data_IF_824861509626
#
_entry.id   IF_824861509626
#
_cell.length_a   1.000
_cell.length_b   1.000
_cell.length_c   1.000
_cell.angle_alpha   90.00
_cell.angle_beta   90.00
_cell.angle_gamma   90.00
#
_symmetry.space_group_name_H-M   'P 1'
#
loop_
_entity.id
_entity.type
_entity.pdbx_description
1 polymer ?
#
# COMPACT_ATOMS: atom_id res chain seq x y z
N UNK A 1 1.95 -23.82 -10.37
CA UNK A 1 0.28 -24.04 -9.66
C UNK A 1 -0.15 -23.70 -8.34
N UNK A 2 0.73 -24.64 -7.29
CA UNK A 2 1.09 -24.73 -5.59
C UNK A 2 1.30 -23.57 -5.72
N UNK A 3 2.38 -22.34 -5.86
CA UNK A 3 2.77 -21.55 -5.58
C UNK A 3 1.82 -20.30 -5.36
N UNK A 4 1.52 -19.93 -6.63
CA UNK A 4 0.06 -18.98 -6.84
C UNK A 4 -1.30 -19.66 -5.97
N UNK A 5 -1.14 -20.82 -5.94
CA UNK A 5 -2.32 -21.38 -4.57
C UNK A 5 -2.17 -21.15 -3.43
N UNK A 6 -0.46 -21.21 -2.82
CA UNK A 6 -0.18 -20.79 -1.55
C UNK A 6 -0.40 -19.43 -1.83
N UNK A 7 -0.07 -18.48 -1.99
CA UNK A 7 0.02 -17.28 -2.28
C UNK A 7 -1.58 -16.13 -2.08
N UNK A 8 -2.54 -16.66 -2.95
CA UNK A 8 -3.96 -16.63 -2.78
C UNK A 8 -4.30 -16.85 -1.46
N UNK A 9 -4.03 -18.16 -0.54
CA UNK A 9 -4.51 -18.66 0.26
C UNK A 9 -4.51 -17.72 1.81
N UNK A 10 -2.42 -16.89 1.60
CA UNK A 10 -2.23 -16.37 2.39
C UNK A 10 -2.93 -14.78 2.33
N UNK A 11 -3.20 -14.57 0.98
CA UNK A 11 -3.64 -12.95 0.88
C UNK A 11 -5.19 -13.48 1.10
N UNK A 12 -6.01 -14.24 1.33
CA UNK A 12 -7.21 -14.31 1.40
C UNK A 12 -7.27 -14.47 3.24
N UNK A 13 -6.85 -15.31 4.06
CA UNK A 13 -6.33 -15.62 5.33
C UNK A 13 -6.36 -13.99 6.03
N UNK A 14 -4.93 -12.45 5.53
CA UNK A 14 -4.98 -11.51 5.57
C UNK A 14 -5.72 -10.73 5.64
N UNK A 15 -6.37 -10.84 4.29
CA UNK A 15 -7.75 -10.05 4.09
C UNK A 15 -8.64 -10.17 5.03
N UNK A 16 -9.19 -11.21 5.47
CA UNK A 16 -10.27 -11.81 6.24
C UNK A 16 -9.86 -11.38 7.60
N UNK A 17 -8.35 -11.40 8.31
CA UNK A 17 -8.16 -11.10 9.33
C UNK A 17 -8.26 -9.48 9.38
N UNK A 18 -7.71 -8.80 8.44
CA UNK A 18 -7.85 -7.20 8.08
C UNK A 18 -9.55 -6.87 8.53
N UNK A 19 -10.39 -7.72 7.91
CA UNK A 19 -11.88 -7.18 7.80
C UNK A 19 -12.49 -7.51 9.07
N UNK A 20 -12.23 -8.62 9.53
CA UNK A 20 -12.34 -8.80 10.86
C UNK A 20 -12.32 -8.24 12.57
N UNK A 21 -10.76 -7.97 12.22
CA UNK A 21 -9.83 -7.26 13.63
C UNK A 21 -9.71 -5.64 13.36
N UNK A 22 -9.23 -5.41 11.87
CA UNK A 22 -9.57 -3.66 12.09
C UNK A 22 -11.03 -3.04 11.71
N UNK A 23 -10.05 -1.70 12.36
CA UNK A 23 -11.16 -0.71 13.19
C UNK A 23 -11.48 0.10 12.06
N UNK A 24 -12.92 0.34 11.25
CA UNK A 24 -12.87 1.44 10.37
C UNK A 24 -13.02 2.95 11.27
N UNK A 25 -12.06 3.59 10.68
CA UNK A 25 -11.83 5.11 10.47
C UNK A 25 -13.58 6.19 10.47
N UNK A 26 -13.74 6.38 11.63
CA UNK A 26 -14.96 7.01 11.38
C UNK A 26 -14.70 8.44 11.91
N UNK A 27 -15.23 9.58 11.46
CA UNK A 27 -15.32 10.95 11.54
C UNK A 27 -13.82 11.60 12.55
N UNK A 28 -12.95 11.06 12.02
CA UNK A 28 -11.60 11.86 12.29
C UNK A 28 -11.29 12.72 11.25
N UNK A 29 -9.94 13.31 11.50
CA UNK A 29 -9.33 14.67 10.81
C UNK A 29 -8.39 13.63 9.12
N UNK A 30 -8.43 12.03 10.05
CA UNK A 30 -7.63 11.28 8.62
C UNK A 30 -8.77 11.25 7.85
N UNK A 31 -9.93 10.78 8.12
CA UNK A 31 -11.06 10.57 7.37
C UNK A 31 -11.53 11.36 6.33
N UNK A 32 -11.54 12.74 6.62
CA UNK A 32 -11.44 14.16 6.03
C UNK A 32 -10.62 14.35 5.11
N UNK A 33 -9.24 13.91 5.50
CA UNK A 33 -7.93 14.29 4.69
C UNK A 33 -8.22 13.54 3.70
N UNK A 34 -8.39 12.10 3.89
CA UNK A 34 -8.53 10.71 2.91
C UNK A 34 -9.69 11.30 1.72
N UNK A 35 -10.62 11.81 1.96
CA UNK A 35 -11.73 12.05 1.33
C UNK A 35 -11.64 12.94 0.56
N UNK A 36 -10.51 14.16 1.22
CA UNK A 36 -10.33 15.42 0.03
C UNK A 36 -9.40 14.70 -1.27
N UNK A 37 -7.90 14.16 -0.52
CA UNK A 37 -7.31 12.92 -1.57
C UNK A 37 -7.83 12.51 -2.58
N UNK A 38 -8.54 11.96 -2.05
CA UNK A 38 -9.75 11.27 -2.93
C UNK A 38 -10.37 11.38 -4.44
N UNK A 39 -10.76 13.07 -4.10
CA UNK A 39 -11.80 13.80 -4.66
C UNK A 39 -10.54 14.51 -5.42
N UNK A 40 -9.68 15.15 -5.35
CA UNK A 40 -8.36 15.56 -5.81
C UNK A 40 -7.59 14.56 -6.65
N UNK A 41 -7.77 13.44 -6.59
CA UNK A 41 -7.35 12.43 -7.50
C UNK A 41 -8.32 11.59 -8.17
N UNK A 42 -9.77 12.41 -8.28
CA UNK A 42 -10.78 11.74 -8.99
C UNK A 42 -11.27 10.17 -8.69
N UNK A 43 -11.40 10.09 -7.55
CA UNK A 43 -11.52 8.76 -7.33
C UNK A 43 -12.99 8.33 -6.73
N UNK A 44 -14.06 7.58 -7.90
CA UNK A 44 -15.25 7.83 -7.55
C UNK A 44 -15.54 6.69 -6.68
N UNK A 45 -14.79 5.15 -7.02
CA UNK A 45 -15.81 3.95 -6.13
C UNK A 45 -15.35 4.14 -4.62
N UNK A 46 -15.83 4.01 -3.90
CA UNK A 46 -16.02 3.36 -2.23
C UNK A 46 -14.63 2.71 -1.86
N UNK A 47 -13.86 3.21 -1.20
CA UNK A 47 -13.02 2.57 -0.61
C UNK A 47 -12.75 2.86 0.88
N UNK A 48 -13.26 1.84 1.53
CA UNK A 48 -13.25 2.14 3.29
C UNK A 48 -11.61 2.23 3.46
N UNK A 49 -11.34 2.88 4.56
CA UNK A 49 -9.99 3.14 5.67
C UNK A 49 -10.31 2.53 6.61
N UNK A 50 -9.26 1.59 6.73
CA UNK A 50 -9.19 0.84 8.13
C UNK A 50 -8.07 0.84 8.88
N UNK A 51 -7.96 1.25 10.38
CA UNK A 51 -6.69 0.70 10.54
C UNK A 51 -6.66 -0.67 11.37
N UNK A 52 -5.37 -0.65 11.06
CA UNK A 52 -5.67 -2.38 11.72
C UNK A 52 -3.79 -2.43 12.58
N UNK A 53 -3.68 -3.01 13.68
CA UNK A 53 -2.50 -3.25 14.13
C UNK A 53 -1.95 -4.28 14.12
N UNK A 54 -2.27 -5.33 13.50
CA UNK A 54 -1.37 -5.79 13.01
C UNK A 54 -0.88 -5.86 11.52
N UNK A 55 -0.95 -4.51 10.81
CA UNK A 55 -0.35 -4.10 9.77
C UNK A 55 1.49 -3.44 10.02
N UNK A 56 1.92 -4.11 9.19
CA UNK A 56 3.36 -3.60 9.37
C UNK A 56 3.80 -2.20 8.63
N UNK A 57 2.45 -1.84 7.49
CA UNK A 57 2.87 -0.88 7.04
C UNK A 57 1.38 -0.47 6.02
N UNK A 58 1.44 1.10 6.17
CA UNK A 58 0.04 1.57 4.95
C UNK A 58 -0.10 0.40 3.16
N UNK A 59 -1.18 -0.07 2.92
CA UNK A 59 -1.57 -0.90 2.61
C UNK A 59 -2.51 -0.55 1.86
N UNK A 60 -2.93 -1.01 0.32
CA UNK A 60 -4.21 -1.28 -0.40
C UNK A 60 -4.75 -2.66 -0.46
N UNK A 61 -5.22 -3.18 0.36
CA UNK A 61 -5.78 -4.51 -0.33
C UNK A 61 -7.58 -4.47 -0.83
N UNK A 62 -7.37 -5.78 -2.05
CA UNK A 62 -8.87 -6.07 -2.35
C UNK A 62 -8.28 -5.71 -4.25
N UNK A 63 -8.78 -6.63 -5.52
CA UNK A 63 -8.45 -6.25 -6.53
C UNK A 63 -9.97 -5.23 -6.78
N UNK A 64 -10.83 -5.62 -6.94
CA UNK A 64 -12.36 -5.21 -7.09
C UNK A 64 -13.16 -4.16 -6.12
N UNK A 65 -12.82 -4.56 -4.63
CA UNK A 65 -13.05 -3.78 -3.81
C UNK A 65 -11.95 -3.58 -3.06
N UNK A 66 -11.41 -1.96 -3.30
CA UNK A 66 -9.76 -2.14 -2.95
C UNK A 66 -10.38 -1.15 -1.38
N UNK A 67 -9.41 -1.66 0.14
CA UNK A 67 -9.48 -1.28 1.18
C UNK A 67 -8.38 -1.03 1.46
N UNK A 68 -8.38 0.20 2.06
CA UNK A 68 -7.09 0.81 2.22
C UNK A 68 -6.97 0.79 3.62
N UNK A 69 -5.65 0.04 4.67
CA UNK A 69 -5.22 -0.24 5.94
C UNK A 69 -4.30 0.98 5.99
N UNK A 70 -4.15 1.21 7.45
CA UNK A 70 -3.01 2.15 7.80
C UNK A 70 -3.03 1.30 9.23
N UNK A 71 -1.12 1.14 9.29
CA UNK A 71 -1.23 0.90 10.77
C UNK A 71 -1.82 1.57 11.85
N UNK A 72 -2.04 0.76 13.14
CA UNK A 72 -2.10 1.74 14.10
C UNK A 72 -1.03 2.44 14.82
N UNK A 73 -1.25 3.70 15.15
CA UNK A 73 -0.08 4.61 15.45
C UNK A 73 -0.64 6.44 15.10
N UNK A 74 0.37 7.59 15.67
CA UNK A 74 0.45 8.86 15.39
C UNK A 74 1.48 8.83 14.24
N UNK A 75 0.56 9.89 13.47
CA UNK A 75 1.00 9.76 12.06
C UNK A 75 0.48 11.80 12.24
N UNK A 76 1.56 12.37 11.81
CA UNK A 76 1.33 13.97 11.76
C UNK A 76 0.46 14.48 10.49
N UNK A 77 -0.10 15.68 10.64
CA UNK A 77 -0.97 15.82 9.16
C UNK A 77 -0.65 15.62 7.85
N UNK A 78 0.87 15.99 7.86
CA UNK A 78 1.73 16.09 6.88
C UNK A 78 2.31 14.41 6.34
N UNK A 79 2.78 13.48 7.25
CA UNK A 79 3.04 12.01 6.73
C UNK A 79 1.59 11.25 6.27
N UNK A 80 0.18 11.63 7.16
CA UNK A 80 -0.69 11.35 6.66
C UNK A 80 -1.34 11.49 5.64
N UNK A 81 -0.80 12.54 5.00
CA UNK A 81 -0.96 13.17 3.52
C UNK A 81 -0.53 12.37 2.65
N UNK A 82 0.63 12.02 2.49
CA UNK A 82 1.72 11.54 1.69
C UNK A 82 1.20 10.34 1.84
N UNK A 83 0.77 9.74 2.64
CA UNK A 83 1.04 8.18 3.16
C UNK A 83 -0.09 7.86 2.17
N UNK A 84 -1.34 8.40 2.43
CA UNK A 84 -2.39 7.81 1.91
C UNK A 84 -2.78 8.58 0.41
N UNK A 85 -1.59 9.89 -0.01
CA UNK A 85 -2.21 10.26 -1.16
C UNK A 85 -1.11 9.17 -2.11
N UNK A 86 -0.26 8.25 -1.41
CA UNK A 86 0.67 7.30 -2.36
C UNK A 86 0.11 6.28 -2.40
N UNK A 87 -0.74 5.66 -1.79
CA UNK A 87 -2.03 4.36 -2.02
C UNK A 87 -2.89 4.54 -2.57
N UNK A 88 -3.64 5.70 -2.64
CA UNK A 88 -4.79 5.94 -3.46
C UNK A 88 -4.21 6.65 -4.91
N UNK A 89 -2.59 7.44 -5.06
CA UNK A 89 -2.41 7.11 -6.58
C UNK A 89 -2.16 5.67 -6.99
N UNK A 90 -1.90 4.64 -5.85
CA UNK A 90 -1.87 3.09 -6.68
C UNK A 90 -3.24 2.58 -7.02
N UNK A 91 -4.21 2.84 -5.97
CA UNK A 91 -5.59 2.77 -6.53
C UNK A 91 -5.94 3.03 -7.83
N UNK A 92 -5.95 3.76 -8.07
CA UNK A 92 -5.73 5.22 -9.57
C UNK A 92 -5.62 4.44 -10.28
N UNK A 93 -3.91 4.07 -10.52
CA UNK A 93 -3.02 3.65 -11.74
C UNK A 93 -3.73 2.25 -11.86
N UNK A 94 -3.98 1.35 -10.78
CA UNK A 94 -4.47 -0.03 -11.13
C UNK A 94 -3.43 -0.57 -10.63
N UNK A 95 -2.43 -0.52 -9.70
CA UNK A 95 -1.20 -1.06 -9.94
C UNK A 95 -1.56 -2.59 -9.24
N UNK A 96 -2.71 -2.83 -8.49
CA UNK A 96 -2.62 -4.47 -7.73
C UNK A 96 -3.01 -5.31 -9.10
N UNK A 97 -3.48 -4.70 -9.98
CA UNK A 97 -3.59 -5.71 -11.60
C UNK A 97 -2.57 -6.13 -12.06
N UNK A 98 -1.63 -4.75 -12.40
CA UNK A 98 -0.12 -5.28 -12.53
C UNK A 98 1.10 -6.71 -11.55
N UNK A 99 0.53 -6.64 -10.93
CA UNK A 99 1.37 -6.94 -9.40
C UNK A 99 0.44 -8.78 -9.49
N UNK A 100 -0.98 -8.65 -9.38
CA UNK A 100 -1.40 -9.69 -9.87
C UNK A 100 -0.95 -10.79 -11.30
N UNK A 101 -0.78 -9.75 -12.96
CA UNK A 101 -0.13 -10.05 -14.02
C UNK A 101 0.79 -10.87 -13.35
N UNK A 102 2.19 -9.67 -12.56
CA UNK A 102 3.06 -10.41 -12.58
C UNK A 102 3.28 -11.58 -11.71
N UNK A 103 2.49 -11.84 -10.99
CA UNK A 103 2.41 -13.10 -9.79
C UNK A 103 1.90 -14.61 -10.80
N UNK A 104 1.41 -14.33 -11.81
CA UNK A 104 0.54 -15.13 -12.74
C UNK A 104 1.75 -15.53 -13.76
N UNK A 105 2.57 -14.79 -14.38
CA UNK A 105 3.81 -15.10 -14.89
C UNK A 105 4.74 -15.52 -14.68
N UNK A 106 5.15 -15.32 -13.01
CA UNK A 106 5.91 -15.73 -12.31
C UNK A 106 5.78 -17.13 -11.87
N UNK A 107 4.31 -17.51 -11.85
CA UNK A 107 3.72 -19.04 -11.28
C UNK A 107 3.58 -20.44 -12.54
N UNK A 108 3.56 -19.39 -13.70
CA UNK A 108 3.69 -20.09 -15.28
C UNK A 108 5.59 -20.32 -15.21
N UNK A 109 6.04 -19.37 -15.11
CA UNK A 109 7.53 -19.36 -15.20
C UNK A 109 8.48 -19.34 -14.47
N UNK A 110 7.93 -20.35 -13.66
CA UNK A 110 8.42 -20.40 -11.95
C UNK A 110 10.04 -21.05 -12.25
N UNK A 111 10.33 -21.80 -13.21
CA UNK A 111 12.09 -21.95 -13.43
C UNK A 111 12.89 -20.75 -14.56
N UNK A 112 12.71 -19.52 -14.29
CA UNK A 112 12.90 -18.59 -15.32
C UNK A 112 13.51 -17.78 -14.45
N UNK A 113 14.72 -17.20 -14.23
CA UNK A 113 15.42 -16.55 -13.20
C UNK A 113 15.04 -14.81 -14.02
N UNK A 114 15.15 -15.06 -15.29
CA UNK A 114 15.25 -13.66 -16.03
C UNK A 114 13.49 -13.13 -15.46
N UNK A 115 12.73 -13.93 -15.35
CA UNK A 115 11.34 -13.37 -14.70
C UNK A 115 11.09 -13.04 -13.38
N UNK A 116 11.77 -13.79 -12.88
CA UNK A 116 12.16 -12.94 -11.07
C UNK A 116 12.96 -11.65 -11.25
N UNK A 117 13.68 -11.32 -12.53
CA UNK A 117 14.64 -10.05 -11.75
C UNK A 117 13.24 -8.88 -13.14
N UNK A 118 12.72 -9.55 -14.18
CA UNK A 118 12.05 -8.73 -14.64
C UNK A 118 10.50 -8.05 -13.35
N UNK A 119 10.36 -9.09 -12.72
CA UNK A 119 9.30 -8.94 -11.89
C UNK A 119 9.93 -7.76 -10.75
N UNK A 120 10.93 -7.74 -9.93
CA UNK A 120 11.73 -6.99 -9.38
C UNK A 120 11.56 -5.57 -9.98
N UNK A 121 12.32 -5.44 -11.33
CA UNK A 121 12.47 -4.35 -11.79
C UNK A 121 11.44 -3.65 -11.97
N UNK A 122 10.10 -4.27 -12.52
CA UNK A 122 8.49 -3.70 -12.68
C UNK A 122 8.37 -3.29 -11.60
N UNK A 123 8.54 -3.87 -10.24
CA UNK A 123 7.90 -3.73 -9.05
C UNK A 123 8.47 -1.92 -8.56
N UNK A 124 9.63 -1.87 -8.73
CA UNK A 124 10.56 -0.52 -8.75
C UNK A 124 10.26 0.69 -9.34
N UNK A 125 10.13 0.35 -11.03
CA UNK A 125 9.75 0.76 -11.66
C UNK A 125 7.91 1.86 -11.07
N UNK A 126 7.40 0.63 -10.71
CA UNK A 126 6.09 1.21 -9.94
C UNK A 126 6.03 1.82 -9.26
N UNK A 127 6.65 1.87 -7.97
CA UNK A 127 7.29 2.41 -6.69
C UNK A 127 7.54 4.19 -7.49
N UNK A 128 8.43 4.10 -8.24
CA UNK A 128 8.98 4.87 -8.87
C UNK A 128 8.06 6.32 -9.69
N UNK A 129 7.64 5.56 -10.04
CA UNK A 129 6.51 6.27 -11.35
C UNK A 129 5.24 6.66 -10.02
N UNK A 130 5.37 6.10 -8.95
CA UNK A 130 3.96 6.59 -7.94
C UNK A 130 4.38 7.88 -7.38
N UNK A 131 5.70 7.84 -6.52
CA UNK A 131 6.70 8.75 -6.32
C UNK A 131 6.44 9.66 -7.10
N UNK A 132 6.35 9.61 -8.53
CA UNK A 132 7.10 11.27 -9.56
C UNK A 132 5.45 11.64 -9.26
N UNK A 133 4.29 10.59 -9.51
CA UNK A 133 3.05 11.16 -8.84
C UNK A 133 2.85 12.17 -8.04
N UNK A 134 2.95 11.37 -6.96
CA UNK A 134 2.50 12.10 -5.53
C UNK A 134 3.15 13.56 -5.46
N UNK A 135 4.35 13.48 -6.16
CA UNK A 135 5.12 14.87 -5.61
C UNK A 135 5.53 15.51 -7.27
N UNK A 136 4.41 14.83 -7.96
CA UNK A 136 4.21 16.05 -9.13
C UNK A 136 3.78 17.30 -9.37
N UNK A 137 4.41 18.41 -9.46
CA UNK A 137 3.93 20.02 -8.96
C UNK A 137 4.41 20.63 -8.09
N UNK A 138 5.00 19.70 -7.14
CA UNK A 138 5.32 20.08 -5.73
C UNK A 138 6.93 20.63 -6.00
N UNK A 139 7.03 21.84 -5.24
CA UNK A 139 8.25 22.45 -4.52
C UNK A 139 9.16 22.24 -3.57
N UNK A 140 10.60 21.86 -3.98
CA UNK A 140 11.58 21.46 -2.89
C UNK A 140 11.30 20.79 -1.63
N UNK A 141 10.89 21.52 -1.15
CA UNK A 141 10.49 21.91 0.64
C UNK A 141 9.34 20.64 0.69
N UNK A 142 8.04 20.65 -0.61
CA UNK A 142 7.52 19.52 -0.18
C UNK A 142 7.94 17.58 -0.46
N UNK A 143 9.08 18.07 -1.62
CA UNK A 143 10.02 16.56 -1.77
C UNK A 143 10.48 16.20 -0.82
N UNK A 144 11.30 17.17 -0.51
CA UNK A 144 12.01 17.05 0.96
C UNK A 144 11.24 16.03 1.86
N UNK A 145 10.09 16.75 2.72
CA UNK A 145 8.93 15.84 3.51
C UNK A 145 8.41 15.24 3.31
N UNK A 146 8.14 14.44 1.78
CA UNK A 146 7.71 13.72 0.93
C UNK A 146 9.06 12.18 1.64
N UNK A 147 9.60 12.79 1.35
CA UNK A 147 11.61 11.72 1.69
C UNK A 147 11.11 11.23 2.97
N UNK A 148 10.94 12.18 3.86
CA UNK A 148 11.30 12.14 5.14
C UNK A 148 10.07 10.91 5.71
N UNK A 149 8.93 11.40 5.07
CA UNK A 149 7.63 10.63 5.29
C UNK A 149 7.68 9.01 5.10
N UNK A 150 8.36 9.04 3.83
CA UNK A 150 8.81 7.61 3.29
C UNK A 150 10.25 6.73 4.18
N UNK A 151 10.81 7.32 4.69
CA UNK A 151 11.81 7.12 5.36
C UNK A 151 11.34 6.50 6.87
N UNK A 152 10.61 7.38 7.36
CA UNK A 152 9.66 7.58 8.82
C UNK A 152 8.89 5.63 8.71
N UNK A 153 8.26 6.21 7.56
CA UNK A 153 7.10 4.44 7.40
C UNK A 153 7.72 3.38 7.22
N UNK A 154 9.02 3.16 6.73
CA UNK A 154 10.46 2.17 6.89
C UNK A 154 10.92 1.79 7.74
N UNK A 155 11.27 3.39 8.92
CA UNK A 155 11.68 2.57 10.21
C UNK A 155 10.56 1.94 11.26
N UNK A 156 9.24 2.62 10.96
CA UNK A 156 7.79 1.93 11.83
C UNK A 156 7.81 0.70 11.70
N UNK A 157 7.74 0.19 10.17
CA UNK A 157 7.66 -1.17 9.68
C UNK A 157 8.80 -2.07 9.92
N UNK A 158 9.85 -1.46 9.87
CA UNK A 158 11.41 -2.76 10.44
C UNK A 158 10.94 -2.68 11.80
N UNK A 159 10.47 -1.85 12.52
CA UNK A 159 10.82 -1.84 14.25
C UNK A 159 9.19 -3.15 14.74
N UNK A 160 8.36 -3.17 13.88
CA UNK A 160 7.30 -4.06 13.57
C UNK A 160 7.42 -5.26 13.57
N UNK A 161 8.29 -5.54 12.33
CA UNK A 161 8.90 -6.75 12.20
C UNK A 161 9.59 -7.38 13.12
N UNK A 162 10.82 -7.17 14.04
CA UNK A 162 10.99 -7.68 14.54
C UNK A 162 10.69 -8.40 15.99
N UNK A 163 9.38 -6.99 16.35
CA UNK A 163 9.40 -7.32 17.70
C UNK A 163 8.56 -8.95 17.37
N UNK A 164 8.07 -8.87 16.21
CA UNK A 164 7.21 -9.93 15.72
C UNK A 164 8.07 -11.41 16.02
N UNK A 165 9.50 -11.51 15.20
CA UNK A 165 10.28 -12.27 15.08
C UNK A 165 10.87 -12.84 16.23
N UNK A 166 10.86 -12.21 17.63
CA UNK A 166 11.23 -12.76 18.94
C UNK A 166 10.40 -12.96 20.14
N UNK A 167 8.91 -13.54 19.60
CA UNK A 167 8.06 -14.40 20.75
C UNK A 167 7.47 -15.64 20.16
#
# INVERSE_FOLDING_TARGET
LLYIFMHIIIYLHYKKQVMKNGRLVKETAALQQFLKIKRELHIRHTIPLIEFSGAASPMVLGFFCPVLVLPEGEYSEKELYFILKHELVHVKRGDVYWKLLFMTVNGVHWFNPLIWIMQKEAAMDMELSCDERVTQGAGLEMKKAYTETLLSTLHKGCGKSIVLSTG
#
